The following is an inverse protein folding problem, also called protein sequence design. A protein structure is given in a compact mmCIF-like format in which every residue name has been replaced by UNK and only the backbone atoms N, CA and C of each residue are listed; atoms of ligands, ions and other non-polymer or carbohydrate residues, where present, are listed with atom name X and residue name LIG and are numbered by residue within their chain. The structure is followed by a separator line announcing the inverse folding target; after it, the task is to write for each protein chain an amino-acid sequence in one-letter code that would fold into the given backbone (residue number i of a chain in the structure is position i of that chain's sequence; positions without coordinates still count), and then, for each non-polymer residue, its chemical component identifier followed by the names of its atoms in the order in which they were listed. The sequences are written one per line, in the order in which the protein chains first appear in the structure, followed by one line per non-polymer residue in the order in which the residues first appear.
data_IF_494564639020
#
_entry.id   IF_494564639020
#
_cell.length_a   1.000
_cell.length_b   1.000
_cell.length_c   1.000
_cell.angle_alpha   90.00
_cell.angle_beta   90.00
_cell.angle_gamma   90.00
#
_symmetry.space_group_name_H-M   'P 1'
#
loop_
_entity.id
_entity.type
_entity.pdbx_description
1 polymer ?
#
# COMPACT_ATOMS: atom_id res chain seq x y z
N UNK A 1 6.55 7.72 -9.41
CA UNK A 1 6.83 8.27 -8.43
C UNK A 1 6.19 7.42 -7.02
N UNK A 2 7.16 7.25 -6.28
CA UNK A 2 6.89 6.13 -5.12
C UNK A 2 6.00 7.30 -4.35
N UNK A 3 5.46 6.75 -3.46
CA UNK A 3 4.42 7.55 -2.09
C UNK A 3 4.85 6.61 -1.08
N UNK A 4 4.35 7.55 0.26
CA UNK A 4 4.47 7.00 1.60
C UNK A 4 3.62 5.22 1.49
N UNK A 5 2.47 5.55 0.84
CA UNK A 5 1.39 4.20 1.43
C UNK A 5 2.47 3.14 0.19
N UNK A 6 2.65 3.20 -1.23
CA UNK A 6 3.91 2.54 -1.84
C UNK A 6 4.60 1.94 -1.19
N UNK A 7 5.76 2.64 -0.51
CA UNK A 7 6.93 2.39 0.15
C UNK A 7 6.57 1.36 1.25
N UNK A 8 5.37 1.64 2.22
CA UNK A 8 5.18 0.96 3.22
C UNK A 8 4.16 -0.82 3.04
N UNK A 9 3.69 -0.66 1.98
CA UNK A 9 3.09 -2.00 1.22
C UNK A 9 3.85 -2.79 1.01
N UNK A 10 5.28 -2.16 0.42
CA UNK A 10 6.47 -2.72 0.01
C UNK A 10 7.20 -3.45 0.56
N UNK A 11 7.54 -2.57 1.87
CA UNK A 11 8.28 -2.91 2.79
C UNK A 11 7.36 -3.90 3.97
N UNK A 12 6.46 -4.26 4.35
CA UNK A 12 5.38 -5.01 4.61
C UNK A 12 5.27 -6.02 4.40
N UNK A 13 4.97 -6.09 3.44
CA UNK A 13 5.10 -7.31 2.21
C UNK A 13 6.10 -8.17 2.34
N UNK A 14 7.40 -7.35 2.07
CA UNK A 14 9.07 -7.95 2.77
C UNK A 14 9.14 -8.70 4.07
N UNK A 15 8.93 -7.80 4.83
CA UNK A 15 8.73 -7.87 5.93
C UNK A 15 8.24 -9.48 6.50
N UNK A 16 6.81 -10.00 5.69
CA UNK A 16 6.40 -10.70 5.84
C UNK A 16 6.48 -11.93 5.17
N UNK A 17 7.74 -11.84 4.05
CA UNK A 17 8.13 -12.66 3.23
C UNK A 17 6.99 -13.41 2.27
N UNK A 18 6.33 -12.43 1.55
CA UNK A 18 5.40 -12.53 0.89
C UNK A 18 6.11 -11.85 -0.72
N UNK A 19 5.79 -12.95 -1.59
CA UNK A 19 5.73 -12.11 -3.01
C UNK A 19 4.32 -11.27 -3.49
N UNK A 20 4.66 -10.62 -4.46
CA UNK A 20 3.28 -9.50 -5.39
C UNK A 20 2.50 -11.08 -5.42
N UNK A 21 2.79 -11.73 -5.80
CA UNK A 21 1.27 -12.33 -5.89
C UNK A 21 0.82 -13.39 -4.64
N UNK A 22 1.58 -13.34 -3.68
CA UNK A 22 0.83 -13.81 -2.69
C UNK A 22 0.18 -13.05 -1.71
N UNK A 23 0.65 -11.97 -1.91
CA UNK A 23 0.17 -10.71 -1.19
C UNK A 23 -1.16 -10.46 -1.89
N UNK A 24 -1.68 -10.41 -3.16
CA UNK A 24 -2.77 -10.85 -4.00
C UNK A 24 -3.75 -11.56 -3.75
N UNK A 25 -3.13 -13.10 -3.62
CA UNK A 25 -4.41 -14.22 -3.00
C UNK A 25 -4.29 -13.72 -1.72
N UNK A 26 -4.06 -13.27 -0.91
CA UNK A 26 -3.70 -13.16 0.67
C UNK A 26 -5.32 -12.43 1.05
N UNK A 27 -4.72 -10.92 0.17
CA UNK A 27 -5.79 -9.95 0.41
C UNK A 27 -6.66 -9.91 -0.39
N UNK A 28 -6.66 -10.72 -1.61
CA UNK A 28 -7.73 -11.08 -2.56
C UNK A 28 -8.28 -9.70 -3.33
N UNK A 29 -7.06 -9.11 -3.57
CA UNK A 29 -6.68 -8.00 -4.60
C UNK A 29 -5.94 -8.86 -5.72
N UNK A 30 -6.49 -7.98 -7.22
CA UNK A 30 -5.70 -8.62 -8.12
C UNK A 30 -3.91 -7.84 -8.00
N UNK A 31 -3.41 -8.90 -8.50
CA UNK A 31 -1.53 -8.97 -8.84
C UNK A 31 -1.72 -7.49 -9.57
N UNK A 32 -2.68 -7.33 -10.99
CA UNK A 32 -2.00 -5.76 -11.07
C UNK A 32 -2.54 -4.73 -10.01
N UNK A 33 -3.30 -4.93 -9.10
CA UNK A 33 -3.67 -3.64 -8.36
C UNK A 33 -2.57 -3.10 -7.42
N UNK A 34 -2.14 -4.58 -6.82
CA UNK A 34 -0.68 -4.88 -5.83
C UNK A 34 0.38 -4.08 -6.30
N UNK A 35 0.93 -4.58 -7.87
CA UNK A 35 1.91 -3.97 -8.89
C UNK A 35 1.68 -2.22 -8.78
N UNK A 36 -0.06 -1.83 -9.21
CA UNK A 36 -0.02 -0.56 -9.08
C UNK A 36 0.13 0.36 -7.45
N UNK A 37 -0.31 -0.02 -6.82
CA UNK A 37 -0.32 0.18 -5.41
C UNK A 37 1.60 0.10 -5.02
N UNK A 38 2.14 -0.55 -5.13
CA UNK A 38 3.70 -0.36 -4.91
C UNK A 38 4.33 -0.02 -6.04
N UNK A 39 4.15 0.59 -7.18
CA UNK A 39 4.83 1.44 -8.22
C UNK A 39 4.34 2.99 -7.55
N UNK A 40 3.51 3.48 -6.97
CA UNK A 40 2.83 4.22 -6.58
C UNK A 40 1.71 5.06 -6.93
N UNK A 41 0.73 4.12 -7.85
CA UNK A 41 -0.51 5.15 -9.02
C UNK A 41 -1.13 5.63 -7.98
N UNK A 42 -1.89 7.20 -7.99
CA UNK A 42 -2.32 7.50 -7.62
C UNK A 42 -3.97 7.56 -7.45
N UNK A 43 -4.78 6.95 -8.40
CA UNK A 43 -5.84 6.70 -9.09
C UNK A 43 -5.98 5.11 -8.48
N UNK A 44 -6.18 5.02 -7.31
CA UNK A 44 -6.86 3.52 -6.06
C UNK A 44 -7.60 3.66 -5.66
N UNK A 45 -8.83 2.64 -5.51
CA UNK A 45 -9.49 2.19 -4.76
C UNK A 45 -9.20 2.23 -3.73
N UNK A 46 -9.69 2.73 -2.88
CA UNK A 46 -9.50 3.18 -1.69
C UNK A 46 -10.07 1.58 -0.77
N UNK A 47 -10.98 1.23 -1.30
CA UNK A 47 -11.43 0.00 -0.80
C UNK A 47 -10.71 -1.28 -0.75
N UNK A 48 -9.94 -1.50 -1.96
CA UNK A 48 -8.95 -2.35 -2.16
C UNK A 48 -7.53 -2.18 -1.14
N UNK A 49 -7.20 -0.96 -1.41
CA UNK A 49 -6.05 -0.17 -0.44
C UNK A 49 -6.50 -1.08 0.95
N UNK A 50 -7.74 -0.81 1.10
CA UNK A 50 -7.76 -1.47 2.76
C UNK A 50 -7.46 -2.93 2.48
N UNK A 51 -8.20 -3.84 2.13
CA UNK A 51 -8.01 -5.25 1.54
C UNK A 51 -6.97 -5.43 2.10
N UNK A 52 -5.47 -4.96 1.44
CA UNK A 52 -4.17 -5.28 1.31
C UNK A 52 -3.22 -4.61 2.93
N UNK A 53 -3.84 -3.05 3.32
CA UNK A 53 -3.68 -2.98 4.54
C UNK A 53 -3.88 -3.85 5.68
N UNK A 54 -5.03 -4.03 5.59
CA UNK A 54 -5.95 -5.16 6.73
C UNK A 54 -5.25 -6.21 6.99
N UNK A 55 -4.28 -7.07 6.19
CA UNK A 55 -3.02 -7.76 6.18
C UNK A 55 -1.96 -7.63 7.15
N UNK A 56 -1.78 -6.00 7.08
CA UNK A 56 -1.13 -5.68 8.14
C UNK A 56 -1.54 -5.03 9.75
N UNK A 57 -2.56 -4.98 9.99
CA UNK A 57 -3.48 -4.63 10.88
C UNK A 57 -3.50 -3.28 10.38
N UNK A 58 -3.25 -2.09 9.39
CA UNK A 58 -3.20 -1.34 9.64
C UNK A 58 -4.81 -0.99 8.60
N UNK A 59 -4.98 0.88 8.19
CA UNK A 59 -6.11 1.25 7.68
C UNK A 59 -5.40 2.67 7.07
N UNK A 60 -6.27 2.62 5.45
CA UNK A 60 -6.40 3.98 5.12
C UNK A 60 -6.55 5.11 6.34
N UNK A 61 -6.37 6.40 6.50
CA UNK A 61 -7.14 7.45 7.18
C UNK A 61 -6.52 8.76 7.49
N UNK A 62 -6.77 9.55 7.31
CA UNK A 62 -6.53 11.21 7.39
C UNK A 62 -5.12 11.39 8.40
N UNK A 63 -4.23 11.80 8.09
CA UNK A 63 -3.24 12.39 9.00
C UNK A 63 -2.54 13.45 8.14
N UNK A 64 -2.01 14.01 9.50
CA UNK A 64 -1.36 15.69 9.27
C UNK A 64 -0.59 15.71 7.85
N UNK A 65 -0.28 16.44 7.27
CA UNK A 65 0.33 16.49 6.34
C UNK A 65 1.65 17.44 6.84
N UNK A 66 2.58 16.62 6.68
CA UNK A 66 4.04 17.10 6.57
C UNK A 66 4.56 18.58 6.63
N UNK A 67 4.80 19.38 6.84
CA UNK A 67 4.77 20.61 5.96
C UNK A 67 5.89 20.89 6.30
N UNK A 68 6.92 21.01 4.72
CA UNK A 68 8.61 21.56 4.96
C UNK A 68 8.32 22.66 5.62
N UNK A 69 9.16 22.73 6.25
CA UNK A 69 9.07 24.39 6.71
C UNK A 69 9.98 25.19 5.77
N UNK A 70 9.27 25.24 5.53
CA UNK A 70 9.50 26.29 4.55
C UNK A 70 9.85 26.61 5.30
N UNK A 71 10.35 26.44 5.13
CA UNK A 71 10.94 27.07 5.24
C UNK A 71 11.14 27.45 5.51
#
# INVERSE_FOLDING_TARGET
MKTVLSKYVKEMRKQYHLTQVELSEKSGVGLRFVRDLEQGKTTLRLDKVNDVLRLFGMEVGPVKMQMEDEG
#
